data_IF_164258096511
#
_entry.id   IF_164258096511
#
_cell.length_a   1.000
_cell.length_b   1.000
_cell.length_c   1.000
_cell.angle_alpha   90.00
_cell.angle_beta   90.00
_cell.angle_gamma   90.00
#
_symmetry.space_group_name_H-M   'P 1'
#
loop_
_entity.id
_entity.type
_entity.pdbx_description
1 polymer ?
#
# COMPACT_ATOMS: atom_id res chain seq x y z
N UNK A 1 7.60 -20.46 -9.46
CA UNK A 1 6.07 -20.02 -8.79
C UNK A 1 6.42 -19.02 -7.59
N UNK A 2 5.22 -18.20 -8.29
CA UNK A 2 5.21 -16.47 -8.02
C UNK A 2 4.81 -16.88 -6.19
N UNK A 3 5.68 -16.24 -5.41
CA UNK A 3 5.44 -16.28 -4.28
C UNK A 3 4.67 -14.85 -3.72
N UNK A 4 4.03 -14.87 -2.37
CA UNK A 4 3.56 -13.33 -2.08
C UNK A 4 4.61 -12.40 -1.77
N UNK A 5 5.57 -12.64 -1.19
CA UNK A 5 6.40 -11.60 -0.90
C UNK A 5 6.81 -11.13 -2.51
N UNK A 6 7.19 -11.82 -4.04
CA UNK A 6 7.36 -11.53 -4.99
C UNK A 6 6.70 -10.66 -5.67
N UNK A 7 4.95 -11.44 -5.25
CA UNK A 7 3.74 -10.18 -6.61
C UNK A 7 3.36 -9.30 -5.42
N UNK A 8 3.47 -8.81 -3.94
CA UNK A 8 2.97 -7.82 -3.24
C UNK A 8 4.18 -6.85 -3.65
N UNK A 9 5.79 -7.46 -3.59
CA UNK A 9 6.95 -6.13 -3.93
C UNK A 9 6.85 -5.61 -5.32
N UNK A 10 6.22 -6.20 -6.18
CA UNK A 10 6.16 -5.29 -7.71
C UNK A 10 5.27 -4.47 -7.79
N UNK A 11 3.93 -4.65 -7.27
CA UNK A 11 3.27 -3.71 -6.10
C UNK A 11 3.41 -2.26 -6.15
N UNK A 12 4.40 -2.99 -4.95
CA UNK A 12 5.17 -1.81 -3.83
C UNK A 12 5.81 -0.99 -5.06
N UNK A 13 6.55 -2.12 -5.85
CA UNK A 13 7.32 -0.85 -7.14
C UNK A 13 6.94 0.19 -7.63
N UNK A 14 5.62 -0.61 -7.99
CA UNK A 14 4.95 0.41 -8.80
C UNK A 14 3.95 1.58 -9.06
N UNK A 15 4.28 1.56 -7.05
CA UNK A 15 3.01 2.26 -6.37
C UNK A 15 4.04 3.46 -5.75
N UNK A 16 5.42 2.92 -5.87
CA UNK A 16 6.60 4.01 -5.23
C UNK A 16 7.14 4.70 -6.33
N UNK A 17 7.12 3.69 -8.01
CA UNK A 17 7.30 4.60 -9.20
C UNK A 17 6.68 5.79 -8.86
N UNK A 18 5.24 5.50 -8.89
CA UNK A 18 3.98 6.36 -9.28
C UNK A 18 4.02 7.69 -8.17
N UNK A 19 3.89 7.57 -7.21
CA UNK A 19 4.20 8.21 -5.92
C UNK A 19 5.71 9.77 -6.63
N UNK A 20 6.79 8.81 -6.93
CA UNK A 20 7.98 9.91 -7.73
C UNK A 20 7.43 10.59 -8.63
N UNK A 21 6.69 9.83 -9.33
CA UNK A 21 6.44 10.82 -10.88
C UNK A 21 5.42 12.00 -10.29
N UNK A 22 4.31 11.94 -9.24
CA UNK A 22 3.77 12.87 -8.76
C UNK A 22 4.81 13.91 -8.33
N UNK A 23 6.07 13.45 -7.46
CA UNK A 23 6.43 14.50 -6.94
C UNK A 23 7.12 15.08 -7.50
N UNK A 24 7.30 14.64 -8.83
CA UNK A 24 8.20 15.20 -10.05
C UNK A 24 7.13 16.10 -10.78
N UNK A 25 6.31 15.88 -11.22
CA UNK A 25 4.96 16.30 -11.69
C UNK A 25 4.71 17.45 -11.40
N UNK A 26 4.47 17.59 -9.97
CA UNK A 26 3.74 18.97 -9.06
C UNK A 26 4.75 19.97 -9.49
N UNK A 27 5.82 19.87 -9.61
CA UNK A 27 6.94 20.96 -9.97
C UNK A 27 6.67 21.33 -11.00
N UNK A 28 6.01 20.97 -12.17
CA UNK A 28 5.66 21.32 -13.51
C UNK A 28 4.57 21.81 -13.60
N UNK A 29 3.41 20.84 -13.34
CA UNK A 29 1.69 20.91 -14.09
C UNK A 29 0.69 20.16 -12.81
N UNK A 30 0.69 20.99 -12.49
CA UNK A 30 -0.40 20.92 -10.67
C UNK A 30 -1.82 19.67 -11.66
N UNK A 31 -2.42 19.83 -12.45
CA UNK A 31 -2.90 19.03 -12.44
C UNK A 31 -2.70 17.79 -13.26
N UNK A 32 -1.87 17.35 -14.25
CA UNK A 32 -1.37 16.21 -14.57
C UNK A 32 -0.65 15.30 -13.11
N UNK A 33 -0.10 15.93 -11.92
CA UNK A 33 0.40 15.76 -10.83
C UNK A 33 -1.69 15.10 -10.14
N UNK A 34 -2.05 16.38 -10.18
CA UNK A 34 -3.64 15.69 -9.43
C UNK A 34 -4.06 14.19 -9.57
N UNK A 35 -4.06 14.43 -11.39
CA UNK A 35 -3.99 12.96 -12.03
C UNK A 35 -3.34 12.07 -11.32
N UNK A 36 -1.95 12.27 -11.61
CA UNK A 36 -1.31 10.58 -11.35
C UNK A 36 -1.46 10.54 -9.96
N UNK A 37 -1.42 11.60 -8.49
CA UNK A 37 -1.95 11.47 -6.97
C UNK A 37 -3.22 10.64 -7.30
N UNK A 38 -4.72 11.03 -8.01
CA UNK A 38 -5.73 10.58 -7.68
C UNK A 38 -5.59 8.49 -8.15
N UNK A 39 -5.05 8.55 -9.24
CA UNK A 39 -4.64 7.38 -9.61
C UNK A 39 -3.73 5.95 -8.53
N UNK A 40 -2.50 6.80 -8.20
CA UNK A 40 -2.09 6.19 -6.84
C UNK A 40 -2.67 5.75 -6.09
N UNK A 41 -3.51 6.91 -5.22
CA UNK A 41 -4.30 6.74 -4.28
C UNK A 41 -5.08 5.47 -4.35
N UNK A 42 -5.89 5.52 -5.35
CA UNK A 42 -7.19 4.21 -5.71
C UNK A 42 -6.54 3.32 -5.76
N UNK A 43 -4.87 3.35 -6.83
CA UNK A 43 -4.46 1.49 -6.64
C UNK A 43 -3.86 1.58 -4.81
N UNK A 44 -3.42 2.31 -4.56
CA UNK A 44 -2.95 1.81 -2.94
C UNK A 44 -3.95 1.12 -1.72
N UNK A 45 -5.46 2.09 -1.90
CA UNK A 45 -6.23 1.92 -1.25
C UNK A 45 -6.96 0.31 -2.21
N UNK A 46 -6.51 -0.30 -3.11
CA UNK A 46 -6.61 -1.48 -3.58
C UNK A 46 -5.90 -2.37 -3.42
N UNK A 47 -4.39 -2.46 -3.16
CA UNK A 47 -3.69 -2.68 -2.50
C UNK A 47 -3.93 -2.88 -1.46
N UNK A 48 -3.76 -2.18 -0.15
CA UNK A 48 -4.42 -2.18 1.83
C UNK A 48 -5.70 -3.24 1.03
N UNK A 49 -6.69 -3.16 0.21
CA UNK A 49 -7.53 -3.75 0.19
C UNK A 49 -7.43 -5.59 0.23
N UNK A 50 -6.75 -5.92 -0.58
CA UNK A 50 -5.84 -7.20 -1.24
C UNK A 50 -5.44 -7.41 0.26
N UNK A 51 -4.64 -6.90 1.07
CA UNK A 51 -4.18 -7.15 2.38
C UNK A 51 -4.83 -7.63 3.30
N UNK A 52 -5.90 -6.88 3.97
CA UNK A 52 -7.00 -6.90 4.77
C UNK A 52 -7.91 -7.47 4.63
N UNK A 53 -8.35 -7.78 3.31
CA UNK A 53 -9.10 -9.04 2.86
C UNK A 53 -9.03 -10.43 2.65
N UNK A 54 -7.68 -10.64 2.29
CA UNK A 54 -6.97 -11.81 1.69
C UNK A 54 -5.65 -11.46 2.36
N UNK A 55 -5.01 -11.10 2.28
CA UNK A 55 -3.82 -11.94 3.48
C UNK A 55 -3.74 -11.90 4.21
N UNK A 56 -4.08 -11.19 5.18
CA UNK A 56 -4.21 -10.77 6.87
C UNK A 56 -4.94 -11.56 7.69
N UNK A 57 -6.41 -12.30 7.06
CA UNK A 57 -7.31 -13.09 7.50
C UNK A 57 -6.33 -14.93 7.00
N UNK A 58 -5.94 -14.76 5.78
CA UNK A 58 -5.01 -16.16 6.59
C UNK A 58 -3.74 -16.29 7.13
N UNK A 59 -3.17 -14.71 7.71
CA UNK A 59 -2.39 -15.03 8.34
C UNK A 59 -2.59 -15.03 9.67
N UNK A 60 -3.64 -14.36 10.02
CA UNK A 60 -4.09 -14.70 11.53
C UNK A 60 -4.83 -16.18 11.74
N UNK A 61 -5.16 -16.37 10.64
CA UNK A 61 -5.85 -18.29 10.61
C UNK A 61 -5.06 -18.88 11.19
N UNK A 62 -3.78 -19.17 10.44
CA UNK A 62 -2.57 -19.73 10.65
C UNK A 62 -2.12 -19.56 11.50
N UNK A 63 -1.42 -18.27 12.31
CA UNK A 63 -1.38 -17.97 13.62
C UNK A 63 -2.17 -17.99 14.43
N UNK A 64 -3.12 -17.66 14.55
CA UNK A 64 -4.09 -17.81 15.81
C UNK A 64 -4.20 -15.93 16.56
N UNK A 65 -3.13 -15.81 15.92
CA UNK A 65 -2.98 -14.08 16.42
C UNK A 65 -3.78 -13.14 15.62
N UNK A 66 -4.66 -12.40 15.95
CA UNK A 66 -5.96 -11.51 15.57
C UNK A 66 -5.25 -10.38 16.00
N UNK A 67 -5.20 -10.05 17.71
CA UNK A 67 -5.10 -8.72 18.45
C UNK A 67 -3.95 -8.73 19.02
N UNK A 68 -2.95 -7.46 18.31
CA UNK A 68 -2.10 -7.04 19.03
C UNK A 68 -0.81 -7.79 18.82
N UNK A 69 -0.96 -8.30 17.25
CA UNK A 69 0.14 -8.66 16.66
C UNK A 69 0.43 -7.67 14.97
N UNK A 70 1.08 -8.49 14.07
CA UNK A 70 1.70 -7.47 12.87
C UNK A 70 0.29 -6.79 12.46
N UNK A 71 -0.70 -7.41 11.57
CA UNK A 71 -1.46 -7.51 10.82
C UNK A 71 -2.90 -6.45 11.77
N UNK A 72 -2.76 -6.61 13.43
CA UNK A 72 -2.87 -5.16 13.91
C UNK A 72 -2.34 -3.75 13.53
N UNK A 73 -0.94 -3.39 13.49
CA UNK A 73 -0.20 -2.65 13.69
C UNK A 73 -0.46 -2.15 12.06
N UNK A 74 -0.59 -3.08 11.02
CA UNK A 74 -0.38 -2.65 9.67
C UNK A 74 -1.45 -1.86 8.94
N UNK A 75 -2.83 -2.29 9.91
CA UNK A 75 -4.25 -1.61 9.90
C UNK A 75 -4.33 -0.13 10.83
N UNK A 76 -3.46 -0.06 11.50
CA UNK A 76 -3.39 1.24 11.97
C UNK A 76 -2.51 2.40 11.14
N UNK A 77 -1.67 1.30 10.63
CA UNK A 77 -0.96 2.30 9.66
C UNK A 77 -1.68 2.74 8.33
N UNK A 78 -2.64 1.62 7.58
CA UNK A 78 -3.33 1.90 7.18
C UNK A 78 -3.90 2.96 6.88
N UNK A 79 -4.71 3.18 8.09
CA UNK A 79 -5.58 4.72 8.24
C UNK A 79 -4.57 5.56 8.69
N UNK A 80 -3.23 5.69 9.19
CA UNK A 80 -2.61 6.86 9.00
C UNK A 80 -2.20 7.11 7.53
N UNK A 81 -2.49 5.97 6.44
CA UNK A 81 -2.21 6.57 5.14
C UNK A 81 -3.22 6.80 4.72
N UNK A 82 -4.37 6.56 4.39
CA UNK A 82 -5.71 6.86 3.87
C UNK A 82 -6.03 8.32 4.41
N UNK A 83 -5.67 8.71 5.78
CA UNK A 83 -5.96 10.33 6.30
C UNK A 83 -4.99 11.13 5.75
N UNK A 84 -3.60 10.56 5.29
CA UNK A 84 -2.39 11.82 4.76
C UNK A 84 -3.14 11.55 3.13
N UNK A 85 -3.80 10.47 2.65
CA UNK A 85 -3.88 10.80 0.96
C UNK A 85 -5.18 11.67 0.99
N UNK A 86 -6.12 11.23 1.97
CA UNK A 86 -7.48 12.18 1.45
C UNK A 86 -6.94 13.92 2.36
N UNK A 87 -5.89 14.37 2.62
CA UNK A 87 -5.48 15.71 3.38
C UNK A 87 -4.65 16.13 1.94
N UNK A 88 -3.77 15.16 1.36
CA UNK A 88 -2.88 15.53 0.07
C UNK A 88 -3.84 15.73 -1.03
N UNK A 89 -5.12 14.98 -1.61
CA UNK A 89 -6.14 15.28 -1.99
C UNK A 89 -6.67 16.62 -2.13
N UNK A 90 -7.55 16.99 -0.56
CA UNK A 90 -7.88 18.28 -0.62
C UNK A 90 -7.14 19.32 -0.87
N UNK A 91 -5.99 19.27 -0.41
CA UNK A 91 -4.99 20.11 -0.66
C UNK A 91 -4.38 20.49 -2.07
N UNK A 92 -4.36 19.44 -3.24
CA UNK A 92 -4.55 19.30 -4.48
C UNK A 92 -5.69 20.28 -4.91
N UNK A 93 -6.82 19.90 -4.77
CA UNK A 93 -7.84 19.98 -5.17
C UNK A 93 -7.81 21.73 -4.83
N UNK A 94 -7.41 22.12 -4.09
CA UNK A 94 -7.25 23.71 -3.61
C UNK A 94 -6.52 24.44 -4.38
N UNK A 95 -5.52 23.70 -5.24
CA UNK A 95 -4.34 24.44 -5.68
C UNK A 95 -3.52 24.94 -4.52
N UNK A 96 -3.64 24.41 -3.14
CA UNK A 96 -2.74 25.23 -2.21
C UNK A 96 -1.22 24.80 -2.06
N UNK A 97 -0.78 23.23 -2.48
CA UNK A 97 0.69 22.78 -2.78
C UNK A 97 1.29 23.53 -4.14
N UNK A 98 2.24 24.37 -3.53
CA UNK A 98 3.42 24.75 -4.48
C UNK A 98 4.44 23.75 -4.17
N UNK A 99 4.77 23.13 -3.09
CA UNK A 99 6.25 22.29 -2.65
C UNK A 99 5.83 21.06 -1.78
N UNK A 100 7.11 20.70 -1.44
CA UNK A 100 6.42 19.64 -0.53
C UNK A 100 5.68 20.15 0.70
N UNK A 101 4.45 19.27 1.05
CA UNK A 101 3.40 19.30 2.52
C UNK A 101 3.88 18.82 3.60
N UNK A 102 3.46 19.28 4.74
CA UNK A 102 4.02 17.92 5.73
C UNK A 102 3.11 16.71 5.30
N UNK A 103 1.91 16.31 5.12
CA UNK A 103 1.19 15.10 4.71
C UNK A 103 1.90 14.58 3.79
N UNK A 104 2.69 14.84 2.60
CA UNK A 104 3.28 14.05 1.68
C UNK A 104 4.47 13.67 2.60
N UNK A 105 5.27 14.67 3.20
CA UNK A 105 6.10 14.02 4.14
C UNK A 105 5.75 12.96 4.74
N UNK A 106 4.81 13.13 5.57
CA UNK A 106 3.99 11.94 6.12
C UNK A 106 4.13 10.79 5.91
N UNK A 107 3.38 11.03 4.73
CA UNK A 107 2.86 10.11 3.58
C UNK A 107 3.99 9.38 3.71
N UNK A 108 4.87 9.81 3.09
CA UNK A 108 6.17 8.86 2.49
C UNK A 108 7.06 7.96 3.50
N UNK A 109 7.08 8.87 5.02
CA UNK A 109 7.77 8.17 5.98
C UNK A 109 7.36 6.98 6.35
N UNK A 110 5.99 7.23 6.42
CA UNK A 110 5.14 5.62 6.84
C UNK A 110 4.82 4.83 5.69
N UNK A 111 4.93 4.67 4.49
CA UNK A 111 4.71 4.17 3.52
C UNK A 111 6.57 3.44 3.68
N UNK A 112 7.53 4.22 3.57
CA UNK A 112 8.89 3.26 4.04
C UNK A 112 9.05 2.47 4.46
N UNK A 113 9.08 2.78 5.82
CA UNK A 113 8.36 1.80 7.04
C UNK A 113 7.43 0.77 6.90
N UNK A 114 6.70 0.56 6.17
CA UNK A 114 5.31 0.15 6.29
C UNK A 114 5.72 -1.03 5.18
N UNK A 115 6.15 -0.74 4.23
CA UNK A 115 6.53 -1.51 2.72
C UNK A 115 7.58 -2.47 3.42
N UNK A 116 8.78 -1.82 4.47
CA UNK A 116 9.80 -2.70 4.99
C UNK A 116 9.15 -3.76 5.97
N UNK A 117 8.18 -3.61 6.87
CA UNK A 117 7.46 -4.46 7.77
C UNK A 117 7.02 -5.63 6.54
N UNK A 118 6.32 -5.19 5.80
CA UNK A 118 5.73 -6.30 4.59
C UNK A 118 6.59 -6.94 4.54
N UNK A 119 7.57 -6.81 3.48
CA UNK A 119 8.92 -7.40 2.80
C UNK A 119 9.21 -8.13 3.63
N UNK A 120 9.54 -7.39 4.92
CA UNK A 120 10.79 -8.27 5.76
C UNK A 120 9.94 -9.52 6.50
N UNK A 121 9.02 -9.46 6.97
CA UNK A 121 7.92 -10.03 8.46
C UNK A 121 6.85 -10.55 7.70
N UNK A 122 5.96 -9.58 6.82
CA UNK A 122 4.38 -10.27 6.75
C UNK A 122 4.63 -11.38 5.63
N UNK A 123 5.00 -10.70 4.12
CA UNK A 123 4.86 -11.46 3.29
C UNK A 123 6.12 -12.55 3.33
N UNK A 124 6.96 -12.66 3.72
CA UNK A 124 7.94 -14.04 3.61
C UNK A 124 7.29 -15.07 5.20
N UNK A 125 6.44 -13.84 6.07
CA UNK A 125 5.26 -15.04 7.12
C UNK A 125 4.45 -15.62 6.71
N UNK A 126 3.79 -14.98 5.41
CA UNK A 126 2.67 -15.65 4.83
C UNK A 126 2.97 -16.90 3.99
N UNK A 127 4.20 -16.33 3.42
CA UNK A 127 5.09 -17.45 2.19
C UNK A 127 5.36 -18.95 2.97
N UNK A 128 5.45 -18.62 4.40
CA UNK A 128 6.14 -19.56 4.71
C UNK A 128 5.21 -20.64 5.49
N UNK A 129 3.79 -19.96 6.07
CA UNK A 129 2.59 -20.36 6.52
C UNK A 129 1.81 -21.52 5.08
N UNK A 130 1.96 -21.09 4.01
CA UNK A 130 1.35 -21.20 3.44
C UNK A 130 1.78 -22.54 2.17
N UNK A 131 1.20 -23.11 1.58
CA UNK A 131 1.62 -23.70 0.85
C UNK A 131 1.53 -23.58 -1.09
N UNK A 132 1.71 -23.81 -1.67
CA UNK A 132 2.13 -23.11 -3.25
C UNK A 132 0.52 -23.30 -3.72
N UNK A 133 -0.43 -24.03 -3.53
CA UNK A 133 -1.92 -23.63 -3.86
C UNK A 133 -2.56 -22.68 -3.09
N UNK A 134 -2.43 -22.65 -2.15
CA UNK A 134 -3.02 -21.76 -1.15
C UNK A 134 -2.61 -20.03 -1.62
N UNK A 135 -1.02 -20.02 -2.05
CA UNK A 135 -0.30 -19.09 -2.63
C UNK A 135 -0.85 -18.52 -3.74
N UNK A 136 -1.27 -19.33 -4.99
CA UNK A 136 -1.47 -19.40 -6.48
C UNK A 136 -3.24 -18.51 -6.00
N UNK A 137 -4.38 -19.29 -4.83
CA UNK A 137 -5.16 -18.82 -4.57
C UNK A 137 -5.45 -17.47 -4.34
N UNK A 138 -4.93 -17.11 -3.55
CA UNK A 138 -4.59 -15.27 -2.80
C UNK A 138 -4.26 -14.34 -4.14
N UNK A 139 -2.85 -14.76 -4.52
CA UNK A 139 -2.55 -14.26 -6.13
C UNK A 139 -4.08 -13.96 -7.54
N UNK A 140 -4.31 -14.84 -7.24
CA UNK A 140 -5.51 -15.44 -8.24
C UNK A 140 -6.91 -14.08 -7.98
N UNK A 141 -7.33 -14.22 -6.99
CA UNK A 141 -7.86 -13.21 -6.16
C UNK A 141 -7.92 -12.01 -5.89
N UNK A 142 -6.27 -11.35 -5.74
CA UNK A 142 -5.98 -10.31 -5.95
C UNK A 142 -6.09 -9.91 -7.42
N UNK A 143 -5.91 -10.51 -8.82
CA UNK A 143 -5.58 -10.55 -9.82
C UNK A 143 -6.95 -9.74 -10.37
N UNK A 144 -8.20 -10.70 -9.79
CA UNK A 144 -9.39 -10.74 -10.52
C UNK A 144 -9.97 -9.38 -9.94
N UNK A 145 -9.72 -9.12 -8.94
CA UNK A 145 -10.50 -7.40 -7.72
C UNK A 145 -9.19 -6.24 -8.50
N UNK A 146 -9.10 -6.28 -9.76
CA UNK A 146 -8.56 -5.06 -10.66
C UNK A 146 -9.02 -4.19 -10.84
#
# INVERSE_FOLDING_TARGET
MTTILEFMSVDHDRLDNKIRMYSIEKLVDIEQAESIFLSFKDELERHIIWEEDILFPVFEKKTGIKDGGPTSVMRMEHNQIKNHLQEIKRKLHTKKIQGPCKEEVALFKVLESHNQKEENILYPGIDNLTNEQEKEQMIKQMSLNK
#
